data_IF_728993037628
#
_entry.id   IF_728993037628
#
_cell.length_a   1.000
_cell.length_b   1.000
_cell.length_c   1.000
_cell.angle_alpha   90.00
_cell.angle_beta   90.00
_cell.angle_gamma   90.00
#
_symmetry.space_group_name_H-M   'P 1'
#
loop_
_entity.id
_entity.type
_entity.pdbx_description
1 polymer ?
#
# COMPACT_ATOMS: atom_id res chain seq x y z
N UNK A 1 17.97 34.98 7.91
CA UNK A 1 18.86 35.62 7.24
C UNK A 1 20.00 34.63 6.58
N UNK A 2 20.35 34.00 7.76
CA UNK A 2 21.39 33.11 6.91
C UNK A 2 21.11 32.12 6.41
N UNK A 3 20.04 31.20 6.03
CA UNK A 3 19.78 30.15 5.29
C UNK A 3 19.78 30.44 4.12
N UNK A 4 19.24 31.83 3.48
CA UNK A 4 18.76 32.30 2.14
C UNK A 4 20.56 32.21 1.44
N UNK A 5 21.48 32.66 2.45
CA UNK A 5 22.72 33.39 2.17
C UNK A 5 23.59 31.44 2.17
N UNK A 6 23.27 30.67 2.65
CA UNK A 6 23.78 29.09 3.04
C UNK A 6 23.56 28.95 1.20
N UNK A 7 21.69 29.14 0.75
CA UNK A 7 21.65 28.64 -0.30
C UNK A 7 22.11 28.97 -1.20
N UNK A 8 22.37 30.00 -1.39
CA UNK A 8 22.45 31.37 -2.56
C UNK A 8 24.34 30.64 -2.47
N UNK A 9 25.35 30.31 -1.51
CA UNK A 9 26.50 29.55 -1.33
C UNK A 9 26.66 28.55 -1.70
N UNK A 10 25.56 27.72 -1.98
CA UNK A 10 25.27 26.84 -2.21
C UNK A 10 25.02 26.62 -4.11
N UNK A 11 24.27 27.18 -4.25
CA UNK A 11 24.17 27.20 -5.84
C UNK A 11 25.55 27.93 -6.58
N UNK A 12 26.36 28.85 -5.76
CA UNK A 12 27.93 29.13 -6.39
C UNK A 12 28.59 27.79 -6.12
N UNK A 13 28.58 26.85 -5.91
CA UNK A 13 29.19 26.24 -4.86
C UNK A 13 28.73 25.07 -6.13
N UNK A 14 27.58 24.50 -6.48
CA UNK A 14 27.21 23.66 -7.52
C UNK A 14 27.62 24.40 -9.23
N UNK A 15 27.89 25.21 -9.13
CA UNK A 15 28.23 26.17 -10.50
C UNK A 15 30.12 26.09 -10.58
N UNK A 16 30.73 25.83 -9.46
CA UNK A 16 31.74 25.16 -9.80
C UNK A 16 32.03 23.61 -9.47
N UNK A 17 31.20 23.19 -9.12
CA UNK A 17 31.33 21.67 -9.18
C UNK A 17 31.89 21.34 -7.77
N UNK A 18 31.92 22.39 -6.84
CA UNK A 18 32.72 22.23 -5.77
C UNK A 18 31.66 21.33 -4.81
N UNK A 19 31.08 19.59 -4.70
CA UNK A 19 29.78 19.08 -4.56
C UNK A 19 29.94 18.82 -2.72
N UNK A 20 31.25 18.86 -2.35
CA UNK A 20 31.35 18.74 -0.87
C UNK A 20 30.68 19.94 -0.57
N UNK A 21 31.36 20.73 -0.79
CA UNK A 21 30.58 22.33 0.03
C UNK A 21 29.31 22.00 -0.48
N UNK A 22 28.85 22.29 -1.26
CA UNK A 22 27.56 22.25 -1.77
C UNK A 22 26.25 21.58 -0.86
N UNK A 23 27.07 20.34 -0.47
CA UNK A 23 26.75 19.49 0.28
C UNK A 23 26.28 19.93 2.32
N UNK A 24 27.37 20.51 2.43
CA UNK A 24 27.70 21.46 3.86
C UNK A 24 26.27 22.45 3.65
N UNK A 25 26.60 22.97 2.33
CA UNK A 25 25.49 24.38 2.52
C UNK A 25 24.39 23.83 2.92
N UNK A 26 24.22 22.89 1.86
CA UNK A 26 22.75 22.49 1.50
C UNK A 26 21.90 21.91 2.93
N UNK A 27 22.72 21.58 3.42
CA UNK A 27 22.44 20.89 5.01
C UNK A 27 22.30 21.97 6.04
N UNK A 28 23.26 22.90 6.21
CA UNK A 28 23.33 23.97 6.76
C UNK A 28 21.34 25.22 6.09
N UNK A 29 21.75 24.95 4.89
CA UNK A 29 20.68 25.73 4.70
C UNK A 29 19.03 25.02 4.95
N UNK A 30 19.27 23.97 5.57
CA UNK A 30 18.07 22.69 5.50
C UNK A 30 16.71 22.43 4.49
N UNK A 31 17.77 22.58 3.34
CA UNK A 31 17.37 21.75 1.95
C UNK A 31 17.49 20.74 1.24
N UNK A 32 16.34 19.89 1.82
CA UNK A 32 16.05 18.75 1.65
C UNK A 32 15.99 18.10 0.05
N UNK A 33 15.50 19.25 -0.46
CA UNK A 33 15.57 19.06 -2.02
C UNK A 33 16.20 18.73 -3.04
N UNK A 34 17.33 19.91 -2.94
CA UNK A 34 18.61 19.64 -3.18
C UNK A 34 19.37 18.90 -2.46
N UNK A 35 19.17 18.43 -1.21
CA UNK A 35 20.21 17.35 -0.61
C UNK A 35 19.69 16.19 -1.27
N UNK A 36 18.65 15.87 -1.83
CA UNK A 36 18.01 14.47 -2.41
C UNK A 36 18.36 14.57 -3.61
N UNK A 37 18.29 15.33 -4.23
CA UNK A 37 18.82 15.47 -5.65
C UNK A 37 20.10 15.33 -5.84
N UNK A 38 21.06 15.99 -4.98
CA UNK A 38 22.60 15.29 -5.08
C UNK A 38 22.70 14.04 -4.98
N UNK A 39 22.53 13.97 -3.68
CA UNK A 39 22.31 12.63 -2.54
C UNK A 39 22.00 11.30 -3.78
N UNK A 40 21.20 11.28 -4.76
CA UNK A 40 20.61 10.25 -5.69
C UNK A 40 21.69 10.22 -6.85
N UNK A 41 21.87 11.40 -7.10
CA UNK A 41 22.78 11.93 -8.46
C UNK A 41 24.31 11.43 -8.26
N UNK A 42 24.83 11.49 -6.89
CA UNK A 42 26.09 11.05 -6.34
C UNK A 42 26.05 9.56 -6.23
N UNK A 43 24.60 8.83 -5.98
CA UNK A 43 24.15 7.40 -5.70
C UNK A 43 24.76 7.03 -4.18
N UNK A 44 25.14 8.16 -3.28
CA UNK A 44 25.50 7.87 -1.88
C UNK A 44 24.38 7.69 -1.02
N UNK A 45 23.89 6.52 -1.08
CA UNK A 45 23.03 5.46 -0.29
C UNK A 45 23.00 6.22 1.30
N UNK A 46 24.48 6.09 2.17
CA UNK A 46 24.68 6.76 3.56
C UNK A 46 23.88 8.12 3.89
N UNK A 47 23.95 8.94 2.88
CA UNK A 47 23.04 10.52 2.53
C UNK A 47 22.24 9.84 2.69
N UNK A 48 21.73 9.71 1.71
CA UNK A 48 20.07 9.30 1.36
C UNK A 48 19.29 8.71 2.86
N UNK A 49 20.16 7.35 3.65
CA UNK A 49 19.29 7.03 4.73
C UNK A 49 19.48 9.00 5.74
N UNK A 50 20.14 9.24 6.16
CA UNK A 50 20.53 10.04 6.93
C UNK A 50 19.78 11.64 6.72
N UNK A 51 19.45 11.94 5.23
CA UNK A 51 18.67 12.42 4.89
C UNK A 51 16.85 12.05 5.14
N UNK A 52 16.62 11.43 5.10
CA UNK A 52 15.32 10.22 5.44
C UNK A 52 14.92 10.72 6.65
N UNK A 53 16.03 10.37 7.98
CA UNK A 53 16.03 10.70 9.57
C UNK A 53 15.69 11.84 9.72
N UNK A 54 16.62 13.17 9.08
CA UNK A 54 16.72 14.35 9.24
C UNK A 54 15.19 15.10 8.75
N UNK A 55 14.75 14.89 7.33
CA UNK A 55 13.87 15.21 6.80
C UNK A 55 12.40 14.66 7.62
N UNK A 56 12.39 13.49 8.20
CA UNK A 56 11.35 13.20 8.79
C UNK A 56 10.96 13.85 10.40
N UNK A 57 12.33 13.82 11.04
CA UNK A 57 12.02 14.86 12.00
C UNK A 57 11.73 16.73 11.97
N UNK A 58 12.19 16.72 10.65
CA UNK A 58 11.30 18.27 10.12
C UNK A 58 10.39 18.49 9.82
N UNK A 59 9.54 17.27 9.75
CA UNK A 59 8.36 17.15 9.15
C UNK A 59 8.32 16.85 7.81
N UNK A 60 9.22 17.33 6.73
CA UNK A 60 9.28 16.69 5.39
C UNK A 60 8.81 15.69 4.90
N UNK A 61 7.56 14.95 5.61
CA UNK A 61 7.47 13.91 5.34
C UNK A 61 7.71 13.31 3.37
N UNK A 62 7.25 13.75 2.79
CA UNK A 62 7.31 13.52 1.22
C UNK A 62 8.80 13.31 0.79
N UNK A 63 9.75 13.78 1.28
CA UNK A 63 11.15 13.74 0.93
C UNK A 63 11.49 12.48 1.72
N UNK A 64 10.91 12.46 3.50
CA UNK A 64 11.39 11.17 3.99
C UNK A 64 11.30 9.96 3.02
N UNK A 65 9.61 9.79 2.89
CA UNK A 65 9.32 8.84 1.97
C UNK A 65 10.02 8.37 0.87
N UNK A 66 10.05 9.34 0.10
CA UNK A 66 11.25 9.13 -1.25
C UNK A 66 12.39 8.49 -1.05
N UNK A 67 13.16 9.10 0.51
CA UNK A 67 14.72 8.91 0.54
C UNK A 67 14.50 7.50 1.15
N UNK A 68 13.22 6.84 2.19
CA UNK A 68 13.71 5.38 2.57
C UNK A 68 13.37 4.63 1.34
N UNK A 69 11.88 4.95 0.34
CA UNK A 69 11.99 4.14 -0.76
C UNK A 69 13.10 4.13 -1.73
N UNK A 70 14.00 4.74 -2.68
CA UNK A 70 14.84 4.89 -3.08
C UNK A 70 16.05 3.90 -2.49
N UNK A 71 15.81 3.74 -0.89
CA UNK A 71 16.83 2.85 -0.31
C UNK A 71 16.32 1.12 -0.47
N UNK A 72 15.00 1.18 -0.72
CA UNK A 72 14.36 -0.10 -0.20
C UNK A 72 13.73 -0.43 1.26
N UNK A 73 13.74 1.15 2.00
CA UNK A 73 13.53 0.83 3.12
C UNK A 73 12.06 0.26 3.74
N UNK A 74 11.13 -0.36 3.12
CA UNK A 74 9.73 -0.15 2.94
C UNK A 74 8.71 0.14 4.11
N UNK A 75 9.53 -0.74 5.45
CA UNK A 75 8.87 -0.72 6.61
C UNK A 75 8.87 0.84 7.42
N UNK A 76 10.27 1.66 6.84
CA UNK A 76 10.02 2.98 7.32
C UNK A 76 9.22 4.04 6.82
N UNK A 77 9.04 3.52 5.01
CA UNK A 77 8.40 4.20 4.07
C UNK A 77 6.61 3.76 5.23
N UNK A 78 6.03 2.79 5.38
CA UNK A 78 5.22 2.66 5.97
C UNK A 78 4.62 3.21 7.24
N UNK A 79 5.83 3.58 8.19
CA UNK A 79 5.56 3.92 9.25
C UNK A 79 5.47 5.45 8.97
N UNK A 80 6.23 6.03 7.89
CA UNK A 80 5.84 7.39 7.43
C UNK A 80 4.29 7.85 7.07
N UNK A 81 3.78 7.04 6.51
CA UNK A 81 2.49 6.99 6.25
C UNK A 81 1.89 6.42 7.44
N UNK A 82 1.61 5.97 8.11
CA UNK A 82 1.05 5.57 9.36
C UNK A 82 0.83 7.10 10.64
N UNK A 83 2.27 7.76 10.53
CA UNK A 83 2.57 8.90 11.65
C UNK A 83 1.99 10.25 10.73
N UNK A 84 1.80 10.15 9.55
CA UNK A 84 1.37 11.53 9.01
C UNK A 84 -0.64 11.12 8.66
N UNK A 85 -0.88 9.69 9.36
CA UNK A 85 -2.16 9.40 9.33
C UNK A 85 -2.86 9.40 8.15
N UNK A 86 -2.02 9.25 6.97
CA UNK A 86 -2.98 8.77 5.35
C UNK A 86 -2.78 6.93 5.36
N UNK A 87 -4.08 6.43 6.22
CA UNK A 87 -3.87 5.25 6.65
C UNK A 87 -4.56 4.41 5.30
N UNK A 88 -5.62 5.17 4.68
CA UNK A 88 -5.56 4.18 2.80
C UNK A 88 -5.00 4.15 2.27
N UNK A 89 -3.72 5.05 2.20
CA UNK A 89 -2.52 4.97 1.32
C UNK A 89 -1.32 3.90 2.41
N UNK A 90 -1.43 3.87 3.23
CA UNK A 90 -0.85 3.02 3.50
C UNK A 90 -1.03 1.82 3.69
N UNK A 91 -2.61 1.36 3.52
CA UNK A 91 -2.98 0.12 3.59
C UNK A 91 -2.78 0.04 1.76
N UNK A 92 -2.76 0.46 0.47
CA UNK A 92 -2.52 0.44 -0.29
C UNK A 92 -0.87 -0.34 -0.97
N UNK A 93 0.31 0.58 -0.03
CA UNK A 93 1.18 0.26 -0.11
C UNK A 93 1.13 -0.57 0.75
N UNK A 94 0.96 -1.20 2.08
CA UNK A 94 0.76 -2.40 2.82
C UNK A 94 0.77 -3.32 1.86
N UNK A 95 -0.73 -3.49 1.17
CA UNK A 95 -0.99 -4.66 0.01
C UNK A 95 0.00 -4.56 -0.84
N UNK A 96 0.84 -3.76 -1.70
CA UNK A 96 1.11 -3.57 -2.82
C UNK A 96 2.62 -3.98 -2.44
N UNK A 97 3.36 -4.10 -1.37
CA UNK A 97 4.89 -4.10 -0.92
C UNK A 97 5.25 -5.20 0.35
N UNK A 98 3.89 -4.91 1.22
CA UNK A 98 4.44 -5.47 2.56
C UNK A 98 2.97 -6.36 2.48
N UNK A 99 2.47 -7.31 2.18
CA UNK A 99 1.23 -7.53 2.32
C UNK A 99 1.44 -8.15 4.45
N UNK A 100 2.39 -8.64 4.82
CA UNK A 100 2.22 -8.94 5.93
C UNK A 100 1.85 -8.10 7.25
N UNK A 101 2.11 -7.04 6.39
CA UNK A 101 1.42 -5.57 7.47
C UNK A 101 0.57 -5.13 7.10
N UNK A 102 -0.27 -5.64 6.21
CA UNK A 102 -1.50 -5.28 5.78
C UNK A 102 -2.97 -4.98 6.89
N UNK A 103 -2.53 -6.48 7.98
CA UNK A 103 -3.76 -6.34 9.12
C UNK A 103 -3.63 -5.77 9.86
N UNK A 104 -2.49 -5.30 10.56
CA UNK A 104 -1.94 -4.06 11.22
C UNK A 104 -2.67 -2.57 10.65
N UNK A 105 -2.02 -2.11 9.87
CA UNK A 105 -2.59 -1.35 9.28
C UNK A 105 -4.23 -0.59 8.99
N UNK A 106 -4.98 -1.97 7.98
CA UNK A 106 -6.52 -2.12 8.21
C UNK A 106 -7.36 -1.87 9.88
N UNK A 107 -6.59 -2.10 11.04
CA UNK A 107 -6.89 -2.49 12.20
C UNK A 107 -7.10 -1.07 12.29
N UNK A 108 -5.38 -0.35 12.55
CA UNK A 108 -5.40 0.93 12.73
C UNK A 108 -6.59 2.27 11.73
N UNK A 109 -6.72 1.61 10.75
CA UNK A 109 -7.49 2.18 9.75
C UNK A 109 -9.12 2.44 10.27
N UNK A 110 -9.49 1.08 10.33
CA UNK A 110 -10.44 1.06 11.24
C UNK A 110 -11.15 1.49 12.34
N UNK A 111 -10.04 1.52 13.13
CA UNK A 111 -10.43 2.02 14.63
C UNK A 111 -10.81 3.82 14.01
N UNK A 112 -9.40 4.20 13.33
CA UNK A 112 -9.85 5.60 12.89
C UNK A 112 -10.85 6.09 12.41
N UNK A 113 -11.89 5.35 11.38
CA UNK A 113 -12.86 5.30 10.51
C UNK A 113 -13.57 5.33 11.60
N UNK A 114 -13.70 4.47 12.10
CA UNK A 114 -14.94 4.04 13.74
C UNK A 114 -15.27 5.13 14.46
N UNK A 115 -14.30 6.21 14.73
CA UNK A 115 -14.77 7.36 14.64
C UNK A 115 -15.49 7.99 14.30
N UNK A 116 -15.58 8.45 13.03
CA UNK A 116 -16.00 9.46 12.06
C UNK A 116 -17.40 8.86 11.58
N UNK A 117 -17.70 7.34 11.23
CA UNK A 117 -18.12 6.43 10.22
C UNK A 117 -18.13 4.99 10.67
N UNK A 118 -18.86 4.25 11.68
CA UNK A 118 -19.00 2.72 11.89
C UNK A 118 -19.61 2.17 10.60
N UNK A 119 -20.26 2.38 9.66
CA UNK A 119 -20.74 1.70 8.76
C UNK A 119 -19.29 1.65 7.87
N UNK A 120 -18.69 2.75 7.68
CA UNK A 120 -17.37 2.35 6.63
C UNK A 120 -16.66 1.83 7.13
N UNK A 121 -16.65 1.90 8.52
CA UNK A 121 -15.26 0.86 9.40
C UNK A 121 -15.63 -0.41 9.46
N UNK A 122 -17.21 -1.09 9.38
CA UNK A 122 -16.94 -2.39 9.09
C UNK A 122 -17.03 -2.68 7.30
N UNK A 123 -17.07 -1.73 6.45
CA UNK A 123 -16.71 -2.29 5.26
C UNK A 123 -15.36 -2.74 5.18
N UNK A 124 -14.27 -2.65 5.73
CA UNK A 124 -13.62 -2.87 5.40
C UNK A 124 -13.21 -4.66 6.05
N UNK A 125 -12.84 -5.44 4.85
CA UNK A 125 -12.64 -6.81 5.52
C UNK A 125 -10.62 -6.78 5.53
N UNK A 126 -10.73 -7.44 6.84
CA UNK A 126 -9.31 -8.02 6.68
C UNK A 126 -8.59 -9.41 6.49
N UNK A 127 -7.56 -9.32 5.12
CA UNK A 127 -7.09 -10.78 4.86
C UNK A 127 -6.79 -11.63 5.37
N UNK A 128 -7.07 -11.90 6.59
CA UNK A 128 -7.08 -13.15 7.68
C UNK A 128 -8.01 -13.62 7.88
N UNK A 129 -9.12 -12.83 8.42
CA UNK A 129 -10.91 -13.18 8.12
C UNK A 129 -11.10 -13.12 7.42
N UNK A 130 -11.08 -13.24 6.19
CA UNK A 130 -11.97 -12.99 4.90
C UNK A 130 -10.78 -13.98 3.86
N UNK A 131 -10.23 -14.43 3.83
CA UNK A 131 -9.25 -14.77 2.57
C UNK A 131 -10.03 -15.36 1.68
N UNK A 132 -11.53 -15.65 1.09
CA UNK A 132 -12.05 -15.71 0.37
C UNK A 132 -12.26 -14.85 -0.57
N UNK A 133 -11.96 -13.53 0.19
CA UNK A 133 -12.30 -12.29 -0.26
C UNK A 133 -10.79 -11.95 -1.21
N UNK A 134 -9.82 -12.47 -0.90
CA UNK A 134 -8.25 -12.13 -0.82
C UNK A 134 -7.62 -13.20 -2.32
N UNK A 135 -7.96 -13.48 -3.72
CA UNK A 135 -7.25 -14.55 -4.22
C UNK A 135 -5.99 -13.83 -3.66
N UNK A 136 -5.49 -15.30 -4.70
CA UNK A 136 -3.82 -15.24 -4.18
C UNK A 136 -3.24 -14.25 -3.08
N UNK A 137 -3.75 -14.02 -2.00
CA UNK A 137 -3.51 -13.55 -0.64
C UNK A 137 -2.10 -14.38 -0.48
N UNK A 138 -1.90 -16.01 -0.37
CA UNK A 138 -0.70 -16.85 0.29
C UNK A 138 0.07 -16.54 -0.50
N UNK A 139 -0.14 -16.38 -2.10
CA UNK A 139 0.91 -16.10 -3.21
C UNK A 139 1.67 -14.94 -2.90
N UNK A 140 1.02 -13.59 -2.57
CA UNK A 140 1.76 -12.64 -2.05
C UNK A 140 2.56 -12.52 -0.79
N UNK A 141 1.98 -13.39 0.49
CA UNK A 141 3.13 -13.25 1.70
C UNK A 141 4.46 -14.43 1.20
N UNK A 142 4.17 -14.80 0.26
CA UNK A 142 5.09 -15.97 0.32
C UNK A 142 6.57 -15.21 -0.69
N UNK A 143 5.89 -14.24 -1.79
CA UNK A 143 6.71 -13.64 -2.35
C UNK A 143 7.44 -11.99 -1.69
N UNK A 144 6.30 -12.00 -0.91
CA UNK A 144 7.12 -10.81 -0.19
C UNK A 144 8.60 -11.37 1.05
N UNK A 145 8.11 -12.42 1.30
CA UNK A 145 9.65 -13.29 1.96
C UNK A 145 10.80 -13.64 0.90
N UNK A 146 10.08 -13.75 -0.63
CA UNK A 146 10.94 -14.23 -1.37
C UNK A 146 12.06 -12.74 -1.82
N UNK A 147 11.27 -11.95 -1.46
CA UNK A 147 11.91 -10.52 -2.24
C UNK A 147 12.38 -9.79 -1.01
N UNK A 148 12.12 -9.94 0.25
CA UNK A 148 12.75 -9.18 1.57
C UNK A 148 14.56 -9.18 1.37
N UNK A 149 14.95 -10.74 1.14
CA UNK A 149 16.70 -11.07 0.90
C UNK A 149 17.10 -9.53 -0.32
N UNK A 150 16.47 -10.06 -1.24
CA UNK A 150 16.15 -9.29 -2.85
C UNK A 150 16.59 -7.89 -2.57
N UNK A 151 16.08 -7.11 -2.12
CA UNK A 151 15.78 -5.81 -1.79
C UNK A 151 17.15 -5.32 -0.95
N UNK A 152 17.64 -6.19 -0.11
CA UNK A 152 18.91 -5.51 0.25
C UNK A 152 19.95 -5.67 -0.42
N UNK A 153 19.90 -6.18 -1.60
CA UNK A 153 20.81 -6.99 -2.34
C UNK A 153 21.69 -5.74 -3.22
N UNK A 154 22.47 -4.74 -3.66
CA UNK A 154 23.24 -3.82 -4.24
C UNK A 154 23.70 -4.78 -5.19
N UNK A 155 22.81 -4.84 -6.23
CA UNK A 155 23.87 -5.23 -7.72
C UNK A 155 24.30 -4.19 -8.10
N UNK A 156 25.83 -5.06 -9.03
CA UNK A 156 26.70 -4.06 -9.11
C UNK A 156 25.97 -3.32 -10.56
N UNK A 157 26.07 -1.86 -10.95
CA UNK A 157 25.88 -1.50 -12.39
C UNK A 157 26.07 -2.32 -13.38
N UNK A 158 27.55 -3.26 -14.12
CA UNK A 158 28.04 -3.83 -15.04
C UNK A 158 27.09 -4.94 -15.26
N UNK A 159 25.74 -5.09 -13.94
CA UNK A 159 24.75 -6.82 -14.61
C UNK A 159 23.64 -5.94 -15.05
N UNK A 160 23.04 -4.84 -15.26
CA UNK A 160 22.00 -3.57 -15.59
C UNK A 160 21.40 -4.86 -16.70
N UNK A 161 22.54 -5.10 -17.66
CA UNK A 161 21.78 -5.56 -19.35
C UNK A 161 21.09 -7.31 -18.63
N UNK A 162 21.24 -7.12 -17.85
CA UNK A 162 21.14 -8.78 -17.29
C UNK A 162 19.65 -8.57 -16.42
N UNK A 163 19.69 -7.72 -16.06
CA UNK A 163 18.02 -7.74 -14.99
C UNK A 163 16.98 -7.43 -15.95
N UNK A 164 16.17 -8.01 -15.88
CA UNK A 164 14.51 -7.66 -16.63
C UNK A 164 14.04 -6.19 -16.19
N UNK A 165 13.64 -5.76 -16.99
CA UNK A 165 12.90 -4.01 -16.72
C UNK A 165 11.71 -4.51 -15.71
N UNK A 166 11.47 -3.35 -14.94
CA UNK A 166 10.50 -3.23 -13.99
C UNK A 166 9.14 -3.88 -14.40
N UNK A 167 9.10 -3.41 -15.99
CA UNK A 167 7.21 -3.46 -16.40
C UNK A 167 7.25 -5.15 -16.85
N UNK A 168 8.41 -5.76 -16.97
CA UNK A 168 8.59 -7.23 -17.21
C UNK A 168 8.69 -8.60 -16.93
N UNK A 169 9.02 -7.92 -15.08
CA UNK A 169 9.22 -8.39 -13.61
C UNK A 169 8.17 -8.71 -13.39
N UNK A 170 7.79 -10.50 -13.09
CA UNK A 170 6.47 -10.83 -12.51
C UNK A 170 7.01 -11.37 -11.28
N UNK A 171 6.84 -10.91 -9.77
CA UNK A 171 7.35 -11.44 -8.91
C UNK A 171 7.39 -12.91 -8.08
N UNK A 172 5.72 -12.75 -8.64
CA UNK A 172 5.35 -13.90 -8.20
C UNK A 172 5.86 -15.39 -8.95
N UNK A 173 5.91 -15.13 -10.22
CA UNK A 173 6.18 -16.32 -10.77
C UNK A 173 7.53 -16.62 -10.57
N UNK A 174 8.21 -15.70 -10.34
CA UNK A 174 9.99 -16.08 -9.89
C UNK A 174 9.93 -16.95 -8.65
N UNK A 175 9.10 -16.31 -7.82
CA UNK A 175 8.48 -17.40 -6.27
C UNK A 175 8.52 -18.58 -6.64
N UNK A 176 7.31 -18.68 -7.68
CA UNK A 176 6.54 -19.60 -8.05
C UNK A 176 7.87 -20.82 -8.18
N UNK A 177 8.61 -20.77 -9.50
CA UNK A 177 9.65 -21.29 -9.99
C UNK A 177 10.55 -21.54 -8.69
N UNK A 178 10.88 -20.97 -7.95
CA UNK A 178 12.10 -20.97 -6.96
C UNK A 178 11.66 -21.99 -5.50
N UNK A 179 10.33 -21.73 -5.35
CA UNK A 179 9.58 -22.87 -4.53
C UNK A 179 9.89 -24.59 -5.29
N UNK A 180 9.34 -24.38 -6.78
CA UNK A 180 9.56 -25.58 -7.61
C UNK A 180 11.10 -26.35 -7.61
N UNK A 181 12.03 -24.95 -7.70
CA UNK A 181 13.33 -25.85 -7.54
C UNK A 181 13.79 -25.93 -6.51
N UNK A 182 13.50 -25.91 -5.11
CA UNK A 182 13.42 -25.92 -3.59
C UNK A 182 14.85 -24.96 -3.37
N UNK A 183 14.59 -23.88 -3.75
CA UNK A 183 15.51 -23.15 -3.50
C UNK A 183 14.89 -21.73 -2.42
N UNK A 184 13.36 -21.75 -2.07
CA UNK A 184 12.91 -21.30 -1.40
C UNK A 184 11.90 -22.13 -0.26
N UNK A 185 11.78 -22.10 0.72
CA UNK A 185 10.95 -22.40 1.42
C UNK A 185 10.17 -21.38 2.68
N UNK A 186 9.16 -21.26 2.54
CA UNK A 186 7.91 -20.18 3.13
C UNK A 186 7.93 -20.51 4.25
N UNK A 187 8.82 -20.14 5.53
CA UNK A 187 8.50 -20.25 6.91
C UNK A 187 7.60 -19.71 7.23
N UNK A 188 6.46 -19.71 7.28
CA UNK A 188 5.37 -19.06 8.52
C UNK A 188 5.42 -18.64 9.49
N UNK A 189 5.23 -17.96 10.46
CA UNK A 189 5.91 -17.81 11.99
C UNK A 189 4.85 -18.79 12.57
N UNK A 190 6.10 -19.00 13.99
CA UNK A 190 5.00 -19.83 14.74
C UNK A 190 3.61 -19.53 15.50
N UNK A 191 2.87 -19.91 14.61
CA UNK A 191 1.40 -19.85 14.88
C UNK A 191 0.32 -20.50 14.30
N UNK A 192 0.61 -20.88 13.27
CA UNK A 192 -0.51 -21.30 11.99
C UNK A 192 -0.27 -22.45 11.52
N UNK A 193 -0.15 -23.43 11.97
CA UNK A 193 0.34 -24.57 11.92
C UNK A 193 -1.66 -25.40 12.42
N UNK A 194 -2.24 -24.74 11.24
CA UNK A 194 -3.55 -25.60 10.65
C UNK A 194 -3.25 -26.58 9.93
N UNK A 195 -3.23 -27.76 9.95
CA UNK A 195 -3.43 -28.84 8.92
C UNK A 195 -4.23 -28.84 6.93
N UNK A 196 -2.58 -29.42 6.66
CA UNK A 196 -2.82 -29.50 5.21
C UNK A 196 -1.75 -30.73 5.08
N UNK A 197 -2.19 -31.97 6.14
CA UNK A 197 -0.89 -32.73 5.24
C UNK A 197 -1.37 -34.23 6.09
N UNK A 198 -2.62 -34.54 5.36
CA UNK A 198 -3.25 -36.23 5.89
C UNK A 198 -4.38 -36.86 4.66
N UNK A 199 -3.37 -37.98 4.01
CA UNK A 199 -3.84 -38.32 2.54
C UNK A 199 -5.27 -38.83 2.90
N UNK A 200 -6.36 -39.04 1.65
CA UNK A 200 -6.82 -39.17 1.15
C UNK A 200 -6.89 -41.26 1.27
N UNK A 201 -7.41 -41.76 2.31
CA UNK A 201 -7.49 -43.17 2.21
C UNK A 201 -8.78 -43.70 2.46
N UNK A 202 -9.28 -44.61 2.13
CA UNK A 202 -11.16 -44.83 2.08
C UNK A 202 -11.27 -46.42 2.80
N UNK A 203 -11.70 -46.54 3.56
CA UNK A 203 -12.15 -47.75 4.39
C UNK A 203 -13.79 -47.83 5.08
N UNK A 204 -14.28 -48.99 5.01
CA UNK A 204 -16.04 -48.95 4.79
C UNK A 204 -16.29 -49.97 5.68
N UNK A 205 -16.94 -49.75 6.81
CA UNK A 205 -17.90 -50.42 7.53
C UNK A 205 -17.19 -51.43 8.53
N UNK A 206 -17.95 -52.13 9.63
CA UNK A 206 -19.15 -52.34 9.83
C UNK A 206 -19.76 -52.43 11.64
N UNK A 207 -20.95 -51.53 11.65
CA UNK A 207 -21.29 -52.08 12.80
C UNK A 207 -21.26 -53.14 14.22
N UNK A 208 -20.88 -52.16 15.76
CA UNK A 208 -22.15 -53.73 16.61
C UNK A 208 -22.49 -52.64 17.94
N UNK A 209 -23.25 -52.48 18.11
CA UNK A 209 -23.70 -52.14 19.28
C UNK A 209 -23.43 -52.19 21.23
N UNK A 210 -23.66 -51.48 21.97
CA UNK A 210 -24.85 -51.26 22.57
C UNK A 210 -24.60 -50.41 23.88
N UNK A 211 -25.77 -50.37 24.56
CA UNK A 211 -26.50 -49.44 25.16
C UNK A 211 -26.12 -48.72 26.82
N UNK A 212 -25.99 -47.28 27.08
CA UNK A 212 -26.82 -47.03 28.27
C UNK A 212 -27.39 -45.71 28.45
N UNK A 213 -28.69 -45.64 28.64
CA UNK A 213 -29.65 -44.75 29.29
C UNK A 213 -29.75 -43.62 30.14
N UNK A 214 -29.90 -42.44 29.48
CA UNK A 214 -30.56 -41.12 30.63
C UNK A 214 -31.58 -40.59 29.49
N UNK A 215 -32.89 -40.89 30.01
CA UNK A 215 -33.72 -40.24 29.30
C UNK A 215 -33.81 -38.53 29.32
N UNK A 216 -34.84 -37.91 28.48
CA UNK A 216 -34.32 -36.45 28.34
C UNK A 216 -35.60 -35.44 28.91
N UNK A 217 -35.19 -34.58 28.90
CA UNK A 217 -35.66 -32.95 28.67
C UNK A 217 -34.76 -31.49 28.46
N UNK A 218 -35.47 -30.46 27.86
CA UNK A 218 -36.75 -30.19 27.28
C UNK A 218 -35.97 -29.31 25.95
N UNK A 219 -36.00 -29.03 25.09
CA UNK A 219 -35.55 -28.33 24.10
C UNK A 219 -35.79 -26.82 24.39
N UNK A 220 -34.43 -25.73 23.77
CA UNK A 220 -34.59 -24.02 23.49
C UNK A 220 -35.25 -24.44 21.77
N UNK A 221 -36.86 -23.89 22.06
CA UNK A 221 -37.68 -23.32 20.84
C UNK A 221 -36.72 -22.93 19.91
N UNK A 222 -37.24 -23.29 18.59
CA UNK A 222 -36.98 -22.26 17.53
C UNK A 222 -37.73 -20.95 17.26
N UNK A 223 -36.56 -20.06 17.64
CA UNK A 223 -36.78 -18.46 16.52
C UNK A 223 -36.86 -18.83 15.13
N UNK A 224 -37.88 -18.11 14.49
CA UNK A 224 -38.17 -18.57 13.36
C UNK A 224 -37.05 -17.68 12.39
N UNK A 225 -36.79 -18.20 11.46
CA UNK A 225 -35.81 -17.55 10.25
C UNK A 225 -36.82 -16.63 9.47
N UNK A 226 -36.81 -14.79 9.69
CA UNK A 226 -37.33 -14.36 8.75
C UNK A 226 -36.82 -14.13 7.46
N UNK A 227 -37.80 -14.22 6.48
CA UNK A 227 -37.58 -14.38 4.91
C UNK A 227 -36.26 -13.26 4.37
N UNK A 228 -35.87 -13.19 3.25
CA UNK A 228 -34.75 -11.87 3.18
C UNK A 228 -35.66 -10.98 2.41
N UNK A 229 -35.32 -10.18 2.45
CA UNK A 229 -35.12 -8.48 2.14
C UNK A 229 -35.61 -8.73 0.42
N UNK A 230 -36.77 -8.27 -0.29
CA UNK A 230 -36.56 -7.69 -1.49
C UNK A 230 -35.92 -7.33 -2.04
N UNK A 231 -35.18 -7.11 -3.26
CA UNK A 231 -34.42 -6.05 -4.13
C UNK A 231 -35.62 -4.95 -4.02
N UNK A 232 -35.01 -4.43 -5.05
CA UNK A 232 -35.85 -2.53 -4.89
C UNK A 232 -37.06 -2.83 -6.19
N UNK A 233 -37.66 -2.35 -5.75
CA UNK A 233 -38.74 -3.09 -6.79
C UNK A 233 -38.72 -1.70 -8.00
N UNK A 234 -39.00 -1.95 -9.75
CA UNK A 234 -38.79 -1.46 -10.29
C UNK A 234 -39.53 0.31 -10.58
N UNK A 235 -40.41 0.57 -9.76
CA UNK A 235 -40.92 1.73 -9.68
C UNK A 235 -40.20 2.53 -8.52
N UNK A 236 -38.95 1.85 -7.89
CA UNK A 236 -38.64 2.90 -6.82
C UNK A 236 -37.31 3.27 -7.39
N UNK A 237 -36.72 2.71 -8.05
CA UNK A 237 -35.73 3.23 -9.97
C UNK A 237 -36.18 4.05 -10.80
N UNK A 238 -36.97 3.86 -10.84
CA UNK A 238 -37.69 4.60 -11.60
C UNK A 238 -38.03 6.30 -10.95
N UNK A 239 -38.63 5.96 -9.75
CA UNK A 239 -38.27 7.43 -8.69
C UNK A 239 -37.10 8.00 -8.57
N UNK A 240 -35.78 7.28 -8.60
CA UNK A 240 -34.87 7.80 -8.16
C UNK A 240 -33.91 8.16 -9.32
N UNK A 241 -34.40 7.82 -10.67
CA UNK A 241 -33.98 8.17 -11.94
C UNK A 241 -34.60 9.66 -12.15
N UNK A 242 -36.02 10.02 -11.84
CA UNK A 242 -36.63 10.96 -11.95
C UNK A 242 -35.78 12.31 -10.95
N UNK A 243 -35.61 11.94 -10.05
CA UNK A 243 -34.61 12.58 -8.62
C UNK A 243 -33.30 13.41 -9.29
N UNK A 244 -32.83 12.29 -10.47
CA UNK A 244 -31.26 12.49 -10.50
C UNK A 244 -31.49 13.84 -11.55
N UNK A 245 -32.55 13.21 -12.46
CA UNK A 245 -32.76 13.70 -13.64
C UNK A 245 -33.15 15.54 -13.49
N UNK A 246 -34.32 15.80 -12.88
CA UNK A 246 -34.21 17.07 -12.09
C UNK A 246 -33.36 18.02 -11.19
N UNK A 247 -32.34 17.26 -10.81
CA UNK A 247 -31.05 18.07 -10.08
C UNK A 247 -29.90 17.91 -11.46
N UNK A 248 -29.79 17.03 -12.46
CA UNK A 248 -29.10 17.88 -13.85
C UNK A 248 -29.48 18.67 -14.53
N UNK A 249 -31.35 18.78 -14.51
CA UNK A 249 -31.63 20.23 -14.76
C UNK A 249 -31.81 21.54 -14.27
N UNK A 250 -31.26 20.97 -13.20
CA UNK A 250 -31.06 22.43 -12.54
C UNK A 250 -29.92 23.05 -12.18
N UNK A 251 -28.51 22.53 -12.76
CA UNK A 251 -27.32 22.74 -12.99
C UNK A 251 -27.46 23.53 -13.89
N UNK A 252 -27.60 24.88 -14.22
CA UNK A 252 -27.72 26.25 -14.89
C UNK A 252 -25.91 26.72 -15.32
N UNK A 253 -25.58 25.39 -16.05
CA UNK A 253 -24.05 25.75 -16.39
C UNK A 253 -23.80 26.89 -17.29
N UNK A 254 -25.11 27.75 -18.25
CA UNK A 254 -25.05 29.00 -18.94
C UNK A 254 -24.08 29.98 -18.01
N UNK A 255 -23.53 29.84 -16.99
CA UNK A 255 -22.94 31.33 -16.12
C UNK A 255 -21.51 30.99 -16.06
N UNK A 256 -20.55 30.28 -16.46
CA UNK A 256 -19.39 30.39 -16.49
C UNK A 256 -18.69 31.42 -17.93
N UNK A 257 -18.42 32.43 -17.15
CA UNK A 257 -17.48 33.70 -18.09
C UNK A 257 -16.07 33.44 -18.34
N UNK A 258 -16.17 33.03 -19.78
CA UNK A 258 -14.91 32.53 -19.69
C UNK A 258 -14.23 33.98 -21.17
N UNK A 259 -14.51 35.25 -20.33
CA UNK A 259 -13.96 36.49 -21.15
C UNK A 259 -12.56 36.78 -20.78
N UNK A 260 -11.98 36.55 -19.68
CA UNK A 260 -10.81 36.46 -19.04
C UNK A 260 -9.63 35.87 -19.63
N UNK A 261 -9.61 34.81 -20.63
CA UNK A 261 -8.75 33.85 -21.09
C UNK A 261 -8.21 34.44 -22.19
N UNK A 262 -7.55 35.46 -22.25
CA UNK A 262 -6.73 36.03 -22.95
C UNK A 262 -5.41 35.56 -23.76
N UNK A 263 -5.47 34.65 -24.22
CA UNK A 263 -4.65 33.76 -25.43
C UNK A 263 -3.92 34.60 -26.53
N UNK A 264 -3.27 35.27 -26.31
CA UNK A 264 -2.26 35.78 -27.81
C UNK A 264 -1.83 35.08 -28.64
N UNK A 265 -2.77 34.56 -29.32
CA UNK A 265 -2.43 33.75 -30.78
C UNK A 265 -0.85 33.91 -31.22
N UNK A 266 -0.07 34.63 -31.34
CA UNK A 266 1.37 35.22 -31.97
C UNK A 266 2.32 34.43 -31.48
N UNK A 267 2.29 33.15 -30.00
CA UNK A 267 3.48 32.83 -29.93
C UNK A 267 3.59 31.60 -29.88
N UNK A 268 3.23 30.76 -31.14
CA UNK A 268 2.89 29.42 -30.44
C UNK A 268 3.70 29.14 -32.43
N UNK A 269 3.84 30.20 -33.36
CA UNK A 269 4.68 29.72 -34.43
C UNK A 269 5.50 30.76 -34.79
N UNK A 270 6.73 30.34 -33.91
CA UNK A 270 8.45 30.83 -34.69
C UNK A 270 9.14 29.50 -34.46
N UNK A 271 9.90 28.72 -34.96
CA UNK A 271 10.81 27.82 -35.30
C UNK A 271 10.90 26.43 -34.74
#
# INVERSE_FOLDING_TARGET
QSEQKWKQLAELAISKCEFGLAQECLHQASDFGGLLLLASSAGNAQMVAKLGDTAQKAGQNNVAFVSHFVLGRLEECLEVLINTGRLPEAAFFARTYLPSQVSRVVELWREHLAKVNKKAANSLAEPQEYENLFPDWKNALKTEAYLKPQRQRAIPADKFPRVPPNHERVPVDEMQQAEEQGSFTFVRGPGDDDDDDAGDDFEQAPDTTEQSVRAPSPLPQKKETAPPDPAPSKTEMDDIEKELELDLENMNIDNVDTSDINLDEEDLLED
#
